data_IF_692087834764
#
_entry.id   IF_692087834764
#
_cell.length_a   1.000
_cell.length_b   1.000
_cell.length_c   1.000
_cell.angle_alpha   90.00
_cell.angle_beta   90.00
_cell.angle_gamma   90.00
#
_symmetry.space_group_name_H-M   'P 1'
#
loop_
_entity.id
_entity.type
_entity.pdbx_description
1 polymer ?
#
# COMPACT_ATOMS: atom_id res chain seq x y z
N UNK A 1 -18.68 -8.87 10.60
CA UNK A 1 -17.23 -9.11 10.97
C UNK A 1 -16.16 -7.64 11.00
N UNK A 2 -16.10 -8.08 12.51
CA UNK A 2 -14.98 -6.75 12.47
C UNK A 2 -13.89 -6.95 11.78
N UNK A 3 -12.88 -5.58 11.73
CA UNK A 3 -12.06 -5.44 11.37
C UNK A 3 -11.05 -5.65 12.51
N UNK A 4 -9.71 -6.11 12.36
CA UNK A 4 -8.73 -5.45 13.24
C UNK A 4 -7.35 -5.20 13.51
N UNK A 5 -7.89 -4.32 12.55
CA UNK A 5 -6.75 -2.91 12.45
C UNK A 5 -6.95 -1.93 13.47
N UNK A 6 -7.98 -1.94 14.33
CA UNK A 6 -7.83 -1.03 15.35
C UNK A 6 -8.30 -1.37 16.65
N UNK A 7 -8.20 -1.58 17.52
CA UNK A 7 -8.77 -2.13 18.39
C UNK A 7 -8.53 -1.65 19.97
N UNK A 8 -9.51 -1.37 20.64
CA UNK A 8 -9.32 -0.79 22.05
C UNK A 8 -9.49 -2.13 22.88
N UNK A 9 -8.19 -2.57 23.24
CA UNK A 9 -8.35 -3.97 24.07
C UNK A 9 -8.36 -3.78 26.03
N UNK A 10 -9.30 -4.58 26.54
CA UNK A 10 -9.20 -4.31 27.63
C UNK A 10 -7.58 -5.52 28.46
N UNK A 11 -6.45 -4.89 28.39
CA UNK A 11 -5.33 -5.81 28.39
C UNK A 11 -5.45 -6.86 29.96
N UNK A 12 -5.76 -5.72 30.73
CA UNK A 12 -6.31 -6.72 31.97
C UNK A 12 -7.11 -7.75 32.02
N UNK A 13 -8.23 -7.55 31.55
CA UNK A 13 -9.30 -9.26 31.29
C UNK A 13 -8.47 -10.14 30.28
N UNK A 14 -7.45 -9.49 29.14
CA UNK A 14 -7.06 -10.44 28.48
C UNK A 14 -6.24 -11.26 29.40
N UNK A 15 -5.14 -10.62 30.33
CA UNK A 15 -3.96 -11.58 31.10
C UNK A 15 -4.65 -12.47 31.90
N UNK A 16 -5.75 -11.94 32.68
CA UNK A 16 -6.88 -12.63 33.68
C UNK A 16 -7.18 -13.58 33.25
N UNK A 17 -7.72 -13.91 31.78
CA UNK A 17 -8.64 -14.83 31.08
C UNK A 17 -7.94 -15.55 30.39
N UNK A 18 -6.45 -15.62 30.02
CA UNK A 18 -5.66 -15.97 29.48
C UNK A 18 -5.81 -16.26 27.96
N UNK A 19 -6.70 -14.89 27.62
CA UNK A 19 -7.09 -14.98 25.96
C UNK A 19 -6.25 -15.51 24.91
N UNK A 20 -4.61 -15.50 25.44
CA UNK A 20 -3.52 -15.89 24.14
C UNK A 20 -4.18 -17.34 23.89
N UNK A 21 -3.63 -17.73 25.49
CA UNK A 21 -4.12 -19.38 24.77
C UNK A 21 -4.91 -19.59 24.07
N UNK A 22 -6.14 -18.89 24.49
CA UNK A 22 -7.70 -19.30 24.04
C UNK A 22 -7.60 -19.20 22.08
N UNK A 23 -7.18 -17.81 21.70
CA UNK A 23 -6.67 -17.64 20.55
C UNK A 23 -6.37 -18.78 20.06
N UNK A 24 -5.19 -18.95 20.52
CA UNK A 24 -4.18 -20.15 19.45
C UNK A 24 -5.00 -21.25 19.48
N UNK A 25 -5.98 -21.83 20.46
CA UNK A 25 -6.93 -22.94 20.26
C UNK A 25 -7.99 -23.12 19.41
N UNK A 26 -8.37 -21.37 19.18
CA UNK A 26 -9.64 -21.15 18.25
C UNK A 26 -8.93 -21.07 17.06
N UNK A 27 -7.74 -20.60 16.71
CA UNK A 27 -6.87 -20.61 15.35
C UNK A 27 -7.03 -22.47 14.66
N UNK A 28 -6.42 -23.54 15.79
CA UNK A 28 -6.50 -25.13 15.30
C UNK A 28 -8.04 -25.46 15.18
N UNK A 29 -8.94 -24.75 15.84
CA UNK A 29 -10.02 -25.26 16.19
C UNK A 29 -11.13 -24.71 14.37
N UNK A 30 -10.71 -23.63 14.16
CA UNK A 30 -11.61 -22.92 12.98
C UNK A 30 -10.30 -23.69 11.42
N UNK A 31 -9.07 -23.83 11.66
CA UNK A 31 -7.93 -23.47 10.99
C UNK A 31 -8.13 -23.68 9.36
N UNK A 32 -9.40 -24.61 8.94
CA UNK A 32 -9.87 -25.09 7.60
C UNK A 32 -10.52 -23.65 7.20
N UNK A 33 -11.15 -23.02 8.39
CA UNK A 33 -12.46 -22.07 8.28
C UNK A 33 -11.64 -20.10 7.40
N UNK A 34 -10.27 -20.07 8.24
CA UNK A 34 -9.66 -18.97 8.01
C UNK A 34 -9.59 -18.29 6.78
N UNK A 35 -10.05 -17.47 6.30
CA UNK A 35 -10.12 -16.54 5.34
C UNK A 35 -8.54 -15.11 5.53
N UNK A 36 -9.32 -15.10 6.84
CA UNK A 36 -8.54 -13.92 7.55
C UNK A 36 -7.91 -14.05 8.35
N UNK A 37 -6.43 -14.06 8.72
CA UNK A 37 -5.97 -15.05 9.97
C UNK A 37 -6.08 -14.73 11.21
N UNK A 38 -5.94 -13.39 11.75
CA UNK A 38 -6.46 -12.81 12.90
C UNK A 38 -7.37 -12.26 12.80
N UNK A 39 -8.32 -11.29 11.91
CA UNK A 39 -9.56 -11.30 12.26
C UNK A 39 -10.75 -12.45 11.94
N UNK A 40 -10.59 -13.72 11.62
CA UNK A 40 -11.27 -14.44 11.81
C UNK A 40 -11.23 -15.08 13.04
N UNK A 41 -10.20 -15.68 13.40
CA UNK A 41 -9.85 -15.81 14.91
C UNK A 41 -10.66 -14.86 16.02
N UNK A 42 -9.90 -13.40 15.89
CA UNK A 42 -10.71 -12.29 16.87
C UNK A 42 -12.06 -12.73 17.01
N UNK A 43 -12.86 -12.27 15.77
CA UNK A 43 -14.46 -12.73 15.56
C UNK A 43 -14.98 -13.44 16.04
N UNK A 44 -14.28 -14.87 15.45
CA UNK A 44 -14.88 -16.24 16.55
C UNK A 44 -14.41 -16.14 17.89
N UNK A 45 -13.51 -15.62 18.17
CA UNK A 45 -13.28 -15.89 19.64
C UNK A 45 -14.47 -14.76 20.71
N UNK A 46 -14.16 -13.74 20.17
CA UNK A 46 -14.89 -12.64 20.44
C UNK A 46 -16.19 -12.24 20.37
N UNK A 47 -17.00 -13.66 19.62
CA UNK A 47 -18.52 -13.22 19.37
C UNK A 47 -19.57 -12.60 20.63
N UNK A 48 -19.98 -12.00 20.47
CA UNK A 48 -21.24 -11.32 21.60
C UNK A 48 -20.37 -10.71 22.24
N UNK A 49 -18.60 -10.61 22.50
CA UNK A 49 -18.50 -9.70 23.59
C UNK A 49 -17.28 -8.67 23.09
N UNK A 50 -17.66 -8.05 21.85
CA UNK A 50 -17.43 -7.31 21.38
C UNK A 50 -18.20 -5.70 21.69
N UNK A 51 -17.88 -4.43 21.79
CA UNK A 51 -18.29 -3.28 21.53
C UNK A 51 -17.75 -2.77 20.41
N UNK A 52 -19.02 -2.09 19.59
CA UNK A 52 -18.53 -1.82 18.59
C UNK A 52 -18.22 -0.41 18.12
N UNK A 53 -17.89 0.68 17.88
CA UNK A 53 -17.41 1.91 18.09
C UNK A 53 -17.61 2.41 16.17
N UNK A 54 -18.18 3.41 16.39
CA UNK A 54 -18.79 4.33 14.80
C UNK A 54 -17.04 4.14 14.00
N UNK A 55 -17.84 4.09 12.64
CA UNK A 55 -17.21 3.50 11.97
C UNK A 55 -15.27 4.27 11.53
N UNK A 56 -15.76 5.98 11.99
CA UNK A 56 -14.83 6.75 11.84
C UNK A 56 -13.67 6.89 12.44
N UNK A 57 -13.56 5.68 13.32
CA UNK A 57 -11.94 4.75 14.09
C UNK A 57 -11.71 3.97 13.52
N UNK A 58 -12.19 3.43 12.10
CA UNK A 58 -11.55 2.46 11.14
C UNK A 58 -11.96 2.53 9.89
N UNK A 59 -12.22 3.62 9.35
CA UNK A 59 -12.73 4.21 8.32
C UNK A 59 -11.76 3.38 7.68
N UNK A 60 -12.49 1.86 6.74
CA UNK A 60 -11.90 1.09 5.95
C UNK A 60 -11.97 1.49 4.08
N UNK A 61 -11.23 0.97 3.39
CA UNK A 61 -11.59 1.52 1.78
C UNK A 61 -12.62 0.67 1.38
N UNK A 62 -13.23 -0.44 1.39
CA UNK A 62 -15.00 -1.06 1.50
C UNK A 62 -15.60 0.24 1.70
N UNK A 63 -14.99 1.11 2.96
CA UNK A 63 -16.29 2.39 3.01
C UNK A 63 -16.62 2.97 1.51
N UNK A 64 -16.30 2.93 0.67
CA UNK A 64 -16.03 3.95 -1.31
C UNK A 64 -16.42 2.56 -1.52
N UNK A 65 -16.87 1.72 -1.12
CA UNK A 65 -17.27 0.61 -2.51
C UNK A 65 -18.52 0.16 -2.30
N UNK A 66 -19.64 0.30 -3.07
CA UNK A 66 -21.22 -0.30 -2.88
C UNK A 66 -21.39 -1.77 -2.26
N UNK A 67 -20.53 -1.85 -1.03
CA UNK A 67 -20.60 -3.34 -0.21
C UNK A 67 -21.53 -3.17 1.15
N UNK A 68 -22.27 -4.12 1.05
CA UNK A 68 -23.21 -4.14 2.22
C UNK A 68 -22.35 -3.79 3.38
N UNK A 69 -22.70 -2.54 4.42
CA UNK A 69 -22.27 -2.83 5.56
C UNK A 69 -23.11 -3.94 6.77
N UNK A 70 -22.67 -4.75 6.80
CA UNK A 70 -23.74 -5.53 7.60
C UNK A 70 -23.52 -4.95 9.61
N UNK A 71 -23.01 -4.34 9.94
CA UNK A 71 -22.26 -3.63 10.91
C UNK A 71 -22.70 -2.46 11.14
N UNK A 72 -22.66 -1.54 10.53
CA UNK A 72 -23.28 0.10 10.45
C UNK A 72 -24.27 0.19 9.55
N UNK A 73 -25.27 1.22 9.84
CA UNK A 73 -26.07 2.15 9.27
C UNK A 73 -25.52 2.93 7.90
N UNK A 74 -26.03 3.10 6.83
CA UNK A 74 -25.75 4.32 5.91
C UNK A 74 -25.19 5.54 6.23
N UNK A 75 -26.26 5.81 7.19
CA UNK A 75 -25.86 6.79 7.84
C UNK A 75 -24.71 6.90 8.42
N UNK A 76 -24.29 6.03 9.48
CA UNK A 76 -22.85 6.13 10.11
C UNK A 76 -21.68 5.97 9.15
N UNK A 77 -21.86 5.59 8.06
CA UNK A 77 -20.83 5.02 7.06
C UNK A 77 -20.96 6.63 6.69
N UNK A 78 -21.90 7.23 6.13
CA UNK A 78 -21.68 8.86 5.18
C UNK A 78 -21.35 9.44 5.92
N UNK A 79 -21.72 10.14 7.17
CA UNK A 79 -20.73 10.44 8.71
C UNK A 79 -18.92 10.48 8.70
N UNK A 80 -19.08 8.42 8.52
CA UNK A 80 -17.58 8.64 9.15
C UNK A 80 -16.70 8.87 7.61
N UNK A 81 -17.66 8.98 6.51
CA UNK A 81 -16.40 9.41 5.11
C UNK A 81 -16.46 11.32 5.40
N UNK A 82 -17.02 11.71 5.95
CA UNK A 82 -17.19 12.94 6.01
C UNK A 82 -16.12 13.56 7.08
N UNK A 83 -16.18 12.73 7.88
CA UNK A 83 -15.30 13.23 9.08
C UNK A 83 -14.70 11.36 9.93
N UNK A 84 -13.37 11.32 8.84
CA UNK A 84 -13.35 10.06 9.37
C UNK A 84 -12.21 10.72 10.79
N UNK A 85 -11.47 10.06 11.50
CA UNK A 85 -10.55 9.81 12.93
C UNK A 85 -9.37 9.02 12.23
N UNK A 86 -9.37 7.99 12.14
CA UNK A 86 -8.32 6.88 11.84
C UNK A 86 -9.09 6.02 10.22
N UNK A 87 -7.99 6.80 9.34
CA UNK A 87 -8.03 6.10 7.72
C UNK A 87 -7.70 5.24 8.12
N UNK A 88 -7.91 3.47 7.24
CA UNK A 88 -7.69 2.26 7.33
C UNK A 88 -7.24 1.93 5.77
N UNK A 89 -6.55 1.91 5.20
CA UNK A 89 -6.10 1.52 3.58
C UNK A 89 -5.96 0.13 3.46
N UNK A 90 -7.08 -0.76 3.73
CA UNK A 90 -7.05 -2.31 3.94
C UNK A 90 -7.22 -2.80 2.75
N UNK A 91 -7.16 -2.77 1.41
CA UNK A 91 -7.23 -3.00 0.16
C UNK A 91 -5.86 -3.14 -0.45
N UNK A 92 -5.89 -4.11 -1.66
CA UNK A 92 -4.23 -3.87 -1.82
C UNK A 92 -3.89 -2.54 -2.83
N UNK A 93 -5.03 -1.64 -3.19
CA UNK A 93 -4.91 -0.44 -3.20
C UNK A 93 -4.46 0.45 -2.31
N UNK A 94 -3.32 0.95 -2.12
CA UNK A 94 -2.32 1.96 -1.45
C UNK A 94 -2.24 2.90 -1.55
N UNK A 95 -2.07 4.20 -0.55
CA UNK A 95 -2.00 5.92 -1.50
C UNK A 95 -0.98 5.85 -2.30
N UNK A 96 0.34 4.97 -1.78
CA UNK A 96 1.68 4.75 -2.19
C UNK A 96 1.64 4.45 -3.76
N UNK A 97 0.88 3.54 -4.22
CA UNK A 97 0.89 3.17 -5.55
C UNK A 97 0.57 4.41 -6.61
N UNK A 98 1.01 3.99 -7.92
CA UNK A 98 1.01 4.86 -8.77
C UNK A 98 -0.61 5.21 -9.32
N UNK A 99 -1.44 4.19 -9.28
CA UNK A 99 -2.75 3.76 -9.75
C UNK A 99 -3.74 3.89 -8.72
N UNK A 100 -3.19 4.78 -7.19
CA UNK A 100 -4.11 4.57 -6.16
C UNK A 100 -6.01 5.34 -6.73
N UNK A 101 -6.96 4.78 -6.61
CA UNK A 101 -8.55 5.31 -6.70
C UNK A 101 -9.26 5.77 -5.29
N UNK A 102 -8.47 5.13 -4.15
CA UNK A 102 -8.90 5.57 -2.94
C UNK A 102 -9.05 7.16 -3.00
N UNK A 103 -9.88 7.74 -2.23
CA UNK A 103 -10.95 9.05 -2.46
C UNK A 103 -9.84 10.08 -1.51
N UNK A 104 -9.37 9.31 -0.37
CA UNK A 104 -8.55 9.38 1.24
C UNK A 104 -7.41 9.70 0.40
N UNK A 105 -6.70 9.46 -0.51
CA UNK A 105 -5.40 9.50 -0.65
C UNK A 105 -4.66 10.19 -0.79
N UNK A 106 -4.90 11.45 -0.98
CA UNK A 106 -3.91 12.98 -0.98
C UNK A 106 -3.52 13.03 0.14
N UNK A 107 -4.27 12.56 1.61
CA UNK A 107 -4.10 12.31 3.03
C UNK A 107 -2.86 12.02 3.46
N UNK A 108 -2.57 10.61 3.09
CA UNK A 108 -1.56 10.14 2.97
C UNK A 108 -0.28 11.15 2.86
N UNK A 109 -0.22 11.95 1.94
CA UNK A 109 1.06 12.53 1.53
C UNK A 109 0.91 13.75 2.08
N UNK A 110 0.15 13.96 2.59
CA UNK A 110 -0.18 15.56 3.46
C UNK A 110 0.27 14.98 4.61
N UNK A 111 -0.04 14.08 5.51
CA UNK A 111 0.63 13.24 6.80
C UNK A 111 2.26 13.07 6.32
N UNK A 112 2.63 12.73 5.35
CA UNK A 112 3.61 11.99 5.25
C UNK A 112 5.01 12.90 5.14
N UNK A 113 4.16 14.33 4.77
CA UNK A 113 5.07 15.43 5.05
C UNK A 113 5.98 16.24 6.40
N UNK A 114 4.89 15.68 7.44
CA UNK A 114 5.24 15.43 8.84
C UNK A 114 5.90 14.33 9.31
N UNK A 115 6.46 13.50 8.35
CA UNK A 115 7.05 12.00 9.19
C UNK A 115 8.56 12.00 8.59
N UNK A 116 9.26 11.83 9.19
CA UNK A 116 11.20 11.34 9.07
C UNK A 116 11.17 10.95 7.32
N UNK A 117 10.14 10.30 7.30
CA UNK A 117 9.89 9.38 5.57
C UNK A 117 9.79 10.11 4.38
N UNK A 118 9.73 11.87 5.28
CA UNK A 118 9.34 12.85 3.93
C UNK A 118 10.82 12.60 3.01
N UNK A 119 11.73 12.73 3.37
CA UNK A 119 13.08 12.97 2.52
C UNK A 119 13.36 11.56 1.87
N UNK A 120 13.25 10.49 2.18
CA UNK A 120 13.22 9.38 1.83
C UNK A 120 12.33 9.14 0.50
N UNK A 121 10.54 9.45 0.48
CA UNK A 121 10.03 9.86 -0.65
C UNK A 121 10.15 10.54 -1.65
N UNK A 122 10.60 11.55 -1.21
CA UNK A 122 11.15 12.58 -2.28
C UNK A 122 12.20 12.28 -3.00
N UNK A 123 13.43 12.37 -2.46
CA UNK A 123 14.55 11.82 -3.02
C UNK A 123 14.57 10.67 -4.12
N UNK A 124 13.58 9.57 -3.66
CA UNK A 124 13.27 8.74 -4.19
C UNK A 124 12.50 9.12 -5.66
N UNK A 125 11.18 9.67 -5.50
CA UNK A 125 10.51 10.21 -6.69
C UNK A 125 11.46 11.16 -7.78
N UNK A 126 12.04 12.26 -7.00
CA UNK A 126 13.55 13.11 -7.73
C UNK A 126 14.26 11.86 -8.49
N UNK A 127 14.68 11.68 -7.75
CA UNK A 127 15.80 10.35 -8.33
C UNK A 127 15.19 9.45 -9.87
N UNK A 128 14.22 9.05 -9.61
CA UNK A 128 12.68 8.42 -10.90
C UNK A 128 12.63 9.33 -11.69
N UNK A 129 12.39 10.42 -11.27
CA UNK A 129 12.27 11.82 -11.93
C UNK A 129 13.18 11.92 -13.21
N UNK A 130 14.36 12.22 -12.80
CA UNK A 130 15.41 12.41 -13.47
C UNK A 130 16.28 11.31 -14.26
N UNK A 131 15.90 10.20 -13.70
CA UNK A 131 15.96 8.82 -14.75
C UNK A 131 15.32 8.90 -15.91
N UNK A 132 13.91 9.28 -15.83
CA UNK A 132 13.03 9.49 -17.22
C UNK A 132 13.74 10.38 -17.82
N UNK A 133 13.73 11.53 -17.56
CA UNK A 133 13.93 12.31 -18.35
C UNK A 133 15.47 12.56 -19.09
N UNK A 134 16.22 11.45 -18.28
CA UNK A 134 17.98 11.31 -18.69
C UNK A 134 16.97 10.35 -20.59
N UNK A 135 16.51 9.87 -19.96
CA UNK A 135 16.08 8.63 -20.91
C UNK A 135 15.19 9.36 -21.41
N UNK A 136 14.49 10.27 -21.84
CA UNK A 136 13.60 11.26 -23.10
C UNK A 136 14.50 11.83 -23.81
N UNK A 137 15.81 12.45 -23.25
CA UNK A 137 16.24 13.56 -23.89
C UNK A 137 17.60 12.50 -24.25
N UNK A 138 17.85 11.29 -23.96
CA UNK A 138 19.42 11.43 -24.38
C UNK A 138 19.00 9.76 -24.94
N UNK A 139 19.12 8.92 -25.78
CA UNK A 139 18.63 7.69 -26.33
C UNK A 139 20.15 7.21 -27.24
N UNK A 140 20.66 5.95 -27.12
CA UNK A 140 21.82 5.35 -27.55
C UNK A 140 21.22 4.18 -28.41
N UNK A 141 21.32 3.92 -29.64
CA UNK A 141 21.05 2.98 -30.57
C UNK A 141 22.51 2.50 -31.00
N UNK A 142 22.19 1.07 -31.19
CA UNK A 142 23.33 0.69 -31.92
C UNK A 142 22.72 0.11 -33.73
N UNK A 143 23.46 1.18 -34.79
CA UNK A 143 23.20 0.37 -35.99
C UNK A 143 24.10 -0.42 -36.64
N UNK A 144 24.24 -0.63 -37.32
CA UNK A 144 25.27 -1.87 -37.98
C UNK A 144 26.67 -1.26 -37.88
N UNK A 145 26.77 -0.25 -38.73
CA UNK A 145 28.07 0.81 -38.85
C UNK A 145 28.28 1.78 -37.83
N UNK A 146 27.36 2.56 -37.11
CA UNK A 146 27.18 3.53 -35.71
C UNK A 146 26.73 3.44 -34.84
N UNK A 147 26.98 4.38 -34.09
CA UNK A 147 26.23 4.30 -32.67
C UNK A 147 25.40 5.72 -33.07
N UNK A 148 24.29 5.98 -33.16
CA UNK A 148 22.92 6.57 -32.82
C UNK A 148 23.17 6.88 -31.71
N UNK A 149 23.59 8.63 -31.42
CA UNK A 149 23.25 9.06 -30.25
C UNK A 149 22.49 9.90 -30.41
N UNK A 150 21.00 10.23 -29.73
CA UNK A 150 20.13 11.12 -29.68
C UNK A 150 20.01 12.17 -28.53
N UNK A 151 20.50 13.35 -28.44
CA UNK A 151 20.60 14.04 -27.24
C UNK A 151 19.77 15.34 -27.48
N UNK A 152 18.59 15.78 -26.63
CA UNK A 152 17.98 17.16 -27.48
C UNK A 152 17.67 17.36 -28.58
N UNK A 153 16.68 16.51 -29.46
CA UNK A 153 16.66 16.12 -30.99
C UNK A 153 17.56 16.63 -31.57
N UNK A 154 18.96 16.51 -31.47
CA UNK A 154 19.78 16.19 -32.11
C UNK A 154 20.45 14.81 -32.08
N UNK A 155 21.00 14.45 -33.45
CA UNK A 155 21.08 12.95 -33.46
C UNK A 155 22.74 13.11 -33.96
N UNK A 156 23.64 12.48 -33.90
CA UNK A 156 24.98 12.84 -33.76
C UNK A 156 25.63 10.88 -34.34
N UNK A 157 25.30 11.01 -35.05
CA UNK A 157 26.36 9.24 -36.13
C UNK A 157 27.78 9.30 -35.35
N UNK A 158 28.37 8.10 -34.84
CA UNK A 158 29.68 7.62 -34.22
C UNK A 158 29.70 6.84 -35.30
N UNK A 159 30.46 6.81 -36.15
CA UNK A 159 31.19 5.37 -36.65
C UNK A 159 31.82 4.78 -35.78
N UNK A 160 31.28 3.40 -35.74
CA UNK A 160 32.16 2.65 -35.10
C UNK A 160 33.41 2.11 -35.79
N UNK A 161 34.63 2.13 -34.57
CA UNK A 161 35.77 2.00 -35.55
C UNK A 161 35.96 0.61 -35.33
N UNK A 162 36.05 -0.58 -36.63
CA UNK A 162 36.17 -1.43 -37.06
C UNK A 162 37.40 -2.01 -36.06
N UNK A 163 37.42 -2.87 -34.96
CA UNK A 163 38.53 -3.59 -34.46
C UNK A 163 39.34 -4.12 -35.29
N UNK A 164 40.24 -3.89 -35.78
CA UNK A 164 41.95 -4.88 -36.11
C UNK A 164 41.66 -5.95 -35.36
N UNK A 165 40.87 -7.19 -35.85
CA UNK A 165 41.31 -8.23 -35.26
C UNK A 165 42.93 -8.33 -35.66
N UNK A 166 43.67 -8.43 -34.51
CA UNK A 166 44.94 -9.00 -34.16
C UNK A 166 44.93 -10.44 -34.17
N UNK A 167 45.12 -11.10 -35.97
CA UNK A 167 45.43 -12.21 -35.57
C UNK A 167 46.56 -12.72 -35.03
N UNK A 168 46.73 -13.13 -33.66
CA UNK A 168 47.64 -13.79 -32.66
C UNK A 168 48.35 -15.33 -33.57
N UNK A 169 49.26 -15.24 -33.92
CA UNK A 169 49.77 -16.39 -34.35
C UNK A 169 50.42 -16.95 -33.38
#
# INVERSE_FOLDING_TARGET
>A
MQNSGVLLINNELWKRDNIINTLFKNVEEIRDKIRWPDQCVLNYTFKDKVLYVSPKYNLQHSAYKDTKYNLYTKHEIHYAKAFPVIVHYTSCDKPWHKKCCHKLWKDYYKYLKYTPYKKIYYSYKFKKFIKYFLQSIFSLKNEENNKVLKFVGVKIKIPRKKGVLLNAK
#
